data_IF_220334499633
#
_entry.id   IF_220334499633
#
_cell.length_a   1.000
_cell.length_b   1.000
_cell.length_c   1.000
_cell.angle_alpha   90.00
_cell.angle_beta   90.00
_cell.angle_gamma   90.00
#
_symmetry.space_group_name_H-M   'P 1'
#
loop_
_entity.id
_entity.type
_entity.pdbx_description
1 polymer ?
#
# COMPACT_ATOMS: atom_id res chain seq x y z
N UNK A 1 -13.02 -14.24 -7.69
CA UNK A 1 -12.25 -13.34 -7.18
C UNK A 1 -12.20 -13.15 -5.97
N UNK A 2 -11.00 -13.09 -5.81
CA UNK A 2 -10.58 -13.48 -4.07
C UNK A 2 -9.87 -11.89 -4.15
N UNK A 3 -10.87 -11.22 -3.50
CA UNK A 3 -10.78 -9.83 -3.11
C UNK A 3 -9.93 -9.87 -1.74
N UNK A 4 -8.73 -9.00 -1.34
CA UNK A 4 -7.81 -8.69 -0.24
C UNK A 4 -8.27 -7.40 0.51
N UNK A 5 -8.64 -7.52 1.68
CA UNK A 5 -8.43 -6.43 2.53
C UNK A 5 -7.51 -6.33 3.67
N UNK A 6 -6.89 -5.40 4.25
CA UNK A 6 -6.19 -5.63 5.74
C UNK A 6 -7.50 -4.95 6.53
N UNK A 7 -7.20 -5.45 7.78
CA UNK A 7 -7.75 -4.68 8.96
C UNK A 7 -6.95 -5.04 9.79
N UNK A 8 -7.47 -3.85 11.19
CA UNK A 8 -7.02 -4.02 12.59
C UNK A 8 -7.80 -4.72 13.02
N UNK A 9 -9.03 -4.86 13.08
CA UNK A 9 -10.11 -6.30 13.65
C UNK A 9 -9.42 -7.59 13.69
N UNK A 10 -10.33 -8.74 13.85
CA UNK A 10 -9.96 -9.89 13.80
C UNK A 10 -10.87 -10.22 12.33
N UNK A 11 -9.91 -11.07 11.78
CA UNK A 11 -9.55 -11.71 10.67
C UNK A 11 -10.45 -12.25 10.65
N UNK A 12 -11.31 -12.34 8.73
CA UNK A 12 -12.41 -12.84 8.32
C UNK A 12 -12.17 -13.08 7.50
N UNK A 13 -13.37 -14.14 6.75
CA UNK A 13 -13.62 -14.44 4.91
C UNK A 13 -15.02 -14.12 5.06
N UNK A 14 -15.55 -12.84 4.10
CA UNK A 14 -17.40 -13.21 3.84
C UNK A 14 -17.11 -13.78 2.92
N UNK A 15 -17.99 -15.52 2.38
CA UNK A 15 -18.48 -15.72 0.99
C UNK A 15 -19.54 -14.94 0.46
N UNK A 16 -19.37 -14.89 -1.20
CA UNK A 16 -20.32 -13.77 -1.47
C UNK A 16 -21.34 -14.74 -2.57
N UNK A 17 -20.50 -16.18 -2.94
CA UNK A 17 -21.23 -17.46 -3.46
C UNK A 17 -20.23 -17.46 -4.85
N UNK A 18 -20.45 -18.64 -5.55
CA UNK A 18 -19.45 -19.32 -6.42
C UNK A 18 -18.30 -19.08 -6.53
N UNK A 19 -17.71 -19.60 -5.50
CA UNK A 19 -16.26 -19.48 -5.17
C UNK A 19 -15.81 -18.43 -5.14
N UNK A 20 -16.41 -17.09 -4.52
CA UNK A 20 -16.11 -15.92 -4.37
C UNK A 20 -15.91 -15.97 -3.38
N UNK A 21 -15.18 -14.62 -2.82
CA UNK A 21 -15.17 -13.84 -1.57
C UNK A 21 -14.07 -12.77 -1.20
N UNK A 22 -14.56 -12.03 0.27
CA UNK A 22 -13.47 -11.16 0.31
C UNK A 22 -12.62 -11.64 1.56
N UNK A 23 -11.39 -11.75 1.59
CA UNK A 23 -10.74 -12.08 2.65
C UNK A 23 -10.20 -10.83 3.42
N UNK A 24 -10.37 -10.42 4.61
CA UNK A 24 -9.82 -9.80 5.49
C UNK A 24 -8.40 -10.04 6.26
N UNK A 25 -7.33 -9.56 6.30
CA UNK A 25 -5.69 -9.96 6.44
C UNK A 25 -5.90 -8.97 7.98
N UNK A 26 -5.29 -9.42 8.89
CA UNK A 26 -5.06 -8.65 10.01
C UNK A 26 -3.88 -8.18 9.87
N UNK A 27 -3.43 -6.67 10.39
CA UNK A 27 -2.09 -6.07 10.15
C UNK A 27 -2.49 -5.28 11.59
N UNK A 28 -1.19 -4.82 11.93
CA UNK A 28 -1.05 -4.10 13.26
C UNK A 28 -1.72 -2.51 13.02
N UNK A 29 -2.30 -1.71 13.35
CA UNK A 29 -3.17 -0.29 13.60
C UNK A 29 -2.02 0.84 12.64
N UNK A 30 -0.74 0.21 12.86
CA UNK A 30 0.25 1.50 12.63
C UNK A 30 0.05 1.37 10.98
N UNK A 31 0.43 0.40 10.66
CA UNK A 31 0.25 0.19 8.70
C UNK A 31 -1.31 0.87 8.23
N UNK A 32 -2.19 0.85 9.19
CA UNK A 32 -2.91 1.60 8.21
C UNK A 32 -3.35 3.56 9.15
N UNK A 33 -2.26 3.67 9.38
CA UNK A 33 -2.91 5.14 10.12
C UNK A 33 -2.08 6.44 9.26
N UNK A 34 -2.14 6.15 8.07
CA UNK A 34 -1.61 6.74 7.17
C UNK A 34 -2.95 7.67 6.92
N UNK A 35 -2.57 9.29 6.89
CA UNK A 35 -3.78 9.76 6.79
C UNK A 35 -3.97 10.28 5.05
N UNK A 36 -2.61 9.99 4.10
CA UNK A 36 -3.00 10.20 2.79
C UNK A 36 -3.31 8.86 2.25
N UNK A 37 -4.57 8.45 1.48
CA UNK A 37 -4.49 7.25 0.90
C UNK A 37 -4.70 6.59 0.25
N UNK A 38 -3.39 7.38 -0.79
CA UNK A 38 -2.42 7.01 -1.90
C UNK A 38 -1.44 6.29 -1.43
N UNK A 39 -0.52 7.10 -0.54
CA UNK A 39 0.56 6.53 0.30
C UNK A 39 0.73 5.39 1.19
N UNK A 40 -1.33 5.10 1.74
CA UNK A 40 -1.67 3.99 2.37
C UNK A 40 -1.12 2.78 1.42
N UNK A 41 -2.40 3.27 -0.27
CA UNK A 41 -1.98 1.90 -1.01
C UNK A 41 -0.77 1.72 -1.89
N UNK A 42 0.35 2.53 -2.18
CA UNK A 42 1.35 2.47 -2.23
C UNK A 42 2.83 1.92 -0.98
N UNK A 43 2.57 2.21 -0.05
CA UNK A 43 2.89 1.22 0.81
C UNK A 43 2.78 -0.23 1.36
N UNK A 44 1.48 -0.27 0.64
CA UNK A 44 0.24 -1.66 1.01
C UNK A 44 0.76 -2.50 -0.14
N UNK A 45 0.87 -2.04 -1.51
CA UNK A 45 1.48 -2.55 -2.70
C UNK A 45 2.64 -2.82 -3.06
N UNK A 46 3.87 -1.96 -2.59
CA UNK A 46 5.55 -2.46 -2.55
C UNK A 46 5.45 -3.14 -1.11
N UNK A 47 4.95 -3.34 0.02
CA UNK A 47 5.02 -4.23 1.01
C UNK A 47 4.78 -5.75 -0.09
N UNK A 48 2.86 -5.98 -0.61
CA UNK A 48 2.87 -7.21 -1.12
C UNK A 48 3.94 -7.57 -2.57
N UNK A 49 4.62 -6.91 -3.24
CA UNK A 49 4.84 -6.98 -3.96
C UNK A 49 6.20 -7.46 -3.27
N UNK A 50 6.73 -7.28 -2.56
CA UNK A 50 8.12 -7.22 -1.27
C UNK A 50 9.40 -6.55 -2.51
N UNK A 51 10.58 -6.39 -1.71
CA UNK A 51 11.45 -5.20 -2.58
C UNK A 51 12.68 -5.89 -3.06
N UNK A 52 12.56 -7.28 -3.60
CA UNK A 52 13.25 -8.14 -4.82
C UNK A 52 12.16 -8.20 -5.72
N UNK A 53 11.24 -7.81 -5.68
CA UNK A 53 9.91 -8.68 -6.87
C UNK A 53 9.91 -6.87 -7.26
N UNK A 54 9.77 -6.17 -7.15
CA UNK A 54 9.66 -4.85 -8.03
C UNK A 54 10.29 -4.21 -8.80
N UNK A 55 9.33 -3.97 -10.18
CA UNK A 55 10.06 -4.06 -11.57
C UNK A 55 9.91 -2.31 -11.76
N UNK A 56 10.61 -2.13 -12.92
CA UNK A 56 11.23 -0.92 -13.57
C UNK A 56 9.52 -0.37 -13.75
N UNK A 57 8.77 -1.29 -14.52
CA UNK A 57 7.35 -0.83 -14.70
C UNK A 57 6.29 -0.32 -13.20
N UNK A 58 6.70 -1.19 -12.13
CA UNK A 58 5.95 -0.28 -11.11
C UNK A 58 6.69 0.70 -10.66
N UNK A 59 7.80 1.09 -10.74
CA UNK A 59 8.56 2.33 -10.74
C UNK A 59 7.92 3.15 -11.61
N UNK A 60 7.83 3.57 -12.81
CA UNK A 60 7.39 4.05 -13.82
C UNK A 60 5.71 4.64 -13.05
N UNK A 61 4.85 3.39 -12.74
CA UNK A 61 3.49 3.57 -12.43
C UNK A 61 3.05 4.59 -11.41
N UNK A 62 4.63 4.34 -10.33
CA UNK A 62 4.72 5.05 -8.93
C UNK A 62 4.97 6.84 -9.35
N UNK A 63 5.83 7.01 -10.62
CA UNK A 63 6.01 8.28 -10.77
C UNK A 63 5.01 8.66 -11.51
N UNK A 64 4.14 8.59 -12.58
CA UNK A 64 2.83 9.28 -12.47
C UNK A 64 1.93 9.30 -11.92
N UNK A 65 2.08 8.31 -10.60
CA UNK A 65 0.82 8.61 -9.83
C UNK A 65 1.64 10.25 -8.78
N UNK A 66 2.47 10.09 -8.19
CA UNK A 66 3.16 11.01 -7.64
C UNK A 66 3.61 12.31 -8.24
N UNK A 67 3.67 12.16 -9.63
CA UNK A 67 3.82 13.50 -10.28
C UNK A 67 3.12 14.72 -10.30
N UNK A 68 1.71 14.40 -10.16
CA UNK A 68 0.22 14.91 -10.15
C UNK A 68 0.29 15.19 -9.00
N UNK A 69 0.95 15.54 -7.83
CA UNK A 69 0.78 15.96 -6.52
C UNK A 69 1.79 16.64 -5.70
N UNK A 70 1.08 17.45 -4.78
CA UNK A 70 2.62 17.82 -4.14
C UNK A 70 2.60 17.43 -3.00
N UNK A 71 4.04 17.30 -2.93
CA UNK A 71 4.86 16.83 -2.08
C UNK A 71 4.59 17.24 -0.62
N UNK A 72 4.23 18.22 -0.43
CA UNK A 72 3.81 18.63 1.27
C UNK A 72 2.76 17.40 1.97
N UNK A 73 1.64 16.89 0.88
CA UNK A 73 0.53 16.78 1.34
C UNK A 73 0.54 15.38 1.52
N UNK A 74 1.77 14.51 1.40
CA UNK A 74 1.83 13.08 1.79
C UNK A 74 3.37 13.16 2.16
N UNK A 75 4.12 13.63 2.72
CA UNK A 75 5.89 13.29 3.12
C UNK A 75 5.46 13.19 4.59
N UNK A 76 5.15 13.81 5.18
CA UNK A 76 4.40 13.36 6.72
C UNK A 76 4.54 11.89 7.00
N UNK A 77 3.15 11.11 5.84
CA UNK A 77 3.23 9.77 5.91
C UNK A 77 4.16 9.25 5.83
N UNK A 78 5.23 9.23 4.89
CA UNK A 78 6.50 8.15 4.97
C UNK A 78 7.04 8.03 6.12
N UNK A 79 6.90 9.09 6.88
CA UNK A 79 7.67 8.48 8.52
C UNK A 79 7.07 7.01 9.05
N UNK A 80 5.85 6.71 8.56
CA UNK A 80 5.41 5.32 9.25
C UNK A 80 5.68 4.53 7.87
N UNK A 81 6.13 4.82 6.76
CA UNK A 81 6.88 3.72 5.94
C UNK A 81 7.83 2.93 6.30
N UNK A 82 8.49 1.81 6.00
CA UNK A 82 9.64 0.84 6.19
C UNK A 82 10.45 1.73 4.89
N UNK A 83 11.86 1.98 6.11
CA UNK A 83 12.96 2.60 5.29
C UNK A 83 13.26 2.43 3.54
N UNK A 84 13.28 0.61 3.16
CA UNK A 84 13.23 0.90 1.83
C UNK A 84 12.02 1.65 0.98
N UNK A 85 11.15 1.21 1.33
CA UNK A 85 9.68 2.29 0.42
C UNK A 85 9.94 3.16 0.66
N UNK A 86 10.25 4.15 2.07
CA UNK A 86 10.96 5.35 1.82
C UNK A 86 12.37 6.03 0.79
N UNK A 87 12.87 5.12 0.62
CA UNK A 87 13.94 5.11 0.04
C UNK A 87 13.27 5.00 -1.31
N UNK A 88 12.79 3.90 -2.08
CA UNK A 88 11.75 4.14 -3.42
C UNK A 88 11.38 5.07 -3.87
N UNK A 89 10.68 5.83 -2.69
CA UNK A 89 9.47 7.15 -2.97
C UNK A 89 10.31 8.33 -3.29
N UNK A 90 11.32 8.35 -1.90
CA UNK A 90 11.81 9.89 -2.62
C UNK A 90 13.35 9.83 -3.44
N UNK A 91 13.31 8.54 -4.43
CA UNK A 91 14.55 8.05 -5.31
C UNK A 91 13.44 8.58 -6.36
N UNK A 92 12.45 8.82 -6.56
CA UNK A 92 11.15 9.04 -7.97
C UNK A 92 10.79 10.86 -7.69
N UNK A 93 10.73 10.92 -6.81
CA UNK A 93 10.08 12.33 -6.23
C UNK A 93 10.88 13.57 -6.27
#
# INVERSE_FOLDING_TARGET
MNIVYLTDGTPRRIKIGNGKGILFKHTAPKNLAYKNDLILLIVSALKAIGKENIKNEDIEKLRILLSSRQISDWKDDLKLAPAWIKQIIISIV
#
